data_IF_354578565547
#
_entry.id   IF_354578565547
#
_cell.length_a   1.000
_cell.length_b   1.000
_cell.length_c   1.000
_cell.angle_alpha   90.00
_cell.angle_beta   90.00
_cell.angle_gamma   90.00
#
_symmetry.space_group_name_H-M   'P 1'
#
loop_
_entity.id
_entity.type
_entity.pdbx_description
1 polymer ?
#
# COMPACT_ATOMS: atom_id res chain seq x y z
N UNK A 1 -14.86 23.27 -11.10
CA UNK A 1 -13.82 22.04 -11.63
C UNK A 1 -13.68 21.39 -10.53
N UNK A 2 -14.20 20.32 -11.00
CA UNK A 2 -14.57 19.39 -9.66
C UNK A 2 -13.25 18.13 -9.15
N UNK A 3 -12.33 18.49 -8.08
CA UNK A 3 -11.43 18.07 -7.45
C UNK A 3 -12.22 16.03 -7.35
N UNK A 4 -12.62 15.82 -8.15
CA UNK A 4 -12.87 14.32 -8.59
C UNK A 4 -12.03 13.04 -7.87
N UNK A 5 -10.75 13.52 -6.73
CA UNK A 5 -10.05 12.51 -6.20
C UNK A 5 -10.71 11.51 -4.79
N UNK A 6 -10.94 10.74 -5.69
CA UNK A 6 -11.89 9.38 -4.54
C UNK A 6 -10.90 8.83 -3.28
N UNK A 7 -9.74 9.72 -3.42
CA UNK A 7 -8.72 8.90 -1.90
C UNK A 7 -8.91 10.31 -1.26
N UNK A 8 -9.01 9.87 -0.02
CA UNK A 8 -8.62 11.02 1.23
C UNK A 8 -7.51 10.15 2.09
N UNK A 9 -6.57 10.97 2.59
CA UNK A 9 -5.17 10.60 3.27
C UNK A 9 -5.51 11.10 4.94
N UNK A 10 -5.67 10.83 5.84
CA UNK A 10 -5.48 10.62 7.04
C UNK A 10 -4.19 10.35 7.83
N UNK A 11 -3.24 11.42 9.06
CA UNK A 11 -2.59 10.64 9.87
C UNK A 11 -3.54 9.29 10.73
N UNK A 12 -2.93 8.23 10.83
CA UNK A 12 -3.26 7.35 11.97
C UNK A 12 -2.98 7.64 13.16
N UNK A 13 -3.43 7.39 14.11
CA UNK A 13 -2.79 8.07 15.34
C UNK A 13 -2.86 6.68 16.37
N UNK A 14 -3.50 5.54 15.82
CA UNK A 14 -2.95 4.50 16.03
C UNK A 14 -2.11 3.71 16.00
N UNK A 15 -1.25 3.22 16.98
CA UNK A 15 0.36 2.36 16.36
C UNK A 15 -0.06 1.26 15.55
N UNK A 16 0.48 0.91 14.72
CA UNK A 16 0.37 0.08 13.52
C UNK A 16 1.66 -0.92 13.57
N UNK A 17 1.02 -2.14 13.76
CA UNK A 17 1.84 -3.48 13.67
C UNK A 17 1.57 -4.70 12.46
N UNK A 18 2.92 -4.67 12.03
CA UNK A 18 2.97 -5.32 10.65
C UNK A 18 3.62 -6.63 10.85
N UNK A 19 2.57 -7.77 10.88
CA UNK A 19 2.59 -9.21 11.29
C UNK A 19 3.50 -9.83 12.40
N UNK A 20 4.70 -10.70 12.57
CA UNK A 20 5.75 -10.58 13.83
C UNK A 20 6.67 -9.77 14.20
N UNK A 21 6.41 -8.43 13.36
CA UNK A 21 7.49 -7.42 13.73
C UNK A 21 7.97 -6.98 12.33
N UNK A 22 7.30 -7.15 11.32
CA UNK A 22 7.80 -6.90 9.70
C UNK A 22 7.71 -5.61 9.82
N UNK A 23 7.02 -4.54 10.41
CA UNK A 23 6.97 -3.33 10.86
C UNK A 23 6.22 -2.91 11.86
N UNK A 24 6.72 -1.61 12.54
CA UNK A 24 6.51 -1.14 14.24
C UNK A 24 6.10 0.84 13.17
N UNK A 25 5.28 1.04 13.53
CA UNK A 25 4.79 2.28 12.96
C UNK A 25 3.82 3.54 13.71
N UNK A 26 4.31 4.32 14.27
CA UNK A 26 3.48 5.37 14.53
C UNK A 26 3.09 6.62 14.06
N UNK A 27 3.67 6.89 12.99
CA UNK A 27 3.81 7.78 11.58
C UNK A 27 3.16 7.27 10.94
N UNK A 28 2.06 6.44 10.54
CA UNK A 28 1.48 6.19 9.49
C UNK A 28 0.34 6.64 9.04
N UNK A 29 0.43 6.72 7.26
CA UNK A 29 -0.89 7.45 6.50
C UNK A 29 -1.91 6.11 6.64
N UNK A 30 -3.54 6.58 6.74
CA UNK A 30 -4.00 6.02 6.53
C UNK A 30 -4.99 6.08 5.26
N UNK A 31 -5.58 5.79 4.49
CA UNK A 31 -5.59 5.75 2.68
C UNK A 31 -7.32 5.28 2.33
N UNK A 32 -7.77 6.07 2.46
CA UNK A 32 -9.54 5.63 2.21
C UNK A 32 -9.93 5.87 1.08
N UNK A 33 -10.45 5.06 0.10
CA UNK A 33 -11.13 5.31 -1.11
C UNK A 33 -12.54 4.16 -1.13
N UNK A 34 -13.56 5.24 -0.35
CA UNK A 34 -14.85 4.59 -0.32
C UNK A 34 -15.74 4.05 -1.44
N UNK A 35 -15.75 2.65 -1.48
CA UNK A 35 -16.55 1.99 -0.64
C UNK A 35 -15.09 0.54 0.11
N UNK A 36 -13.94 0.84 -0.41
CA UNK A 36 -12.78 0.41 -0.26
C UNK A 36 -12.37 -0.01 1.01
N UNK A 37 -12.11 -1.24 2.02
CA UNK A 37 -11.25 -1.22 2.97
C UNK A 37 -9.92 -0.38 3.03
N UNK A 38 -9.20 0.95 4.35
CA UNK A 38 -8.17 1.96 4.26
C UNK A 38 -6.89 0.63 4.37
N UNK A 39 -5.97 1.43 3.62
CA UNK A 39 -4.67 1.42 3.36
C UNK A 39 -3.92 1.88 4.41
N UNK A 40 -3.18 1.39 4.89
CA UNK A 40 -2.08 1.87 5.99
C UNK A 40 -0.84 2.12 5.38
N UNK A 41 0.03 3.18 5.07
CA UNK A 41 1.18 3.52 4.39
C UNK A 41 2.57 3.99 5.52
N UNK A 42 2.92 3.10 5.84
CA UNK A 42 3.96 3.27 6.63
C UNK A 42 5.46 3.87 5.99
N UNK A 43 6.51 4.63 6.97
CA UNK A 43 7.64 5.28 6.25
C UNK A 43 8.13 3.74 6.11
N UNK A 44 8.98 4.14 4.99
CA UNK A 44 9.91 3.23 4.64
C UNK A 44 10.84 2.01 5.47
N UNK A 45 11.45 3.27 6.18
CA UNK A 45 12.76 3.41 7.04
C UNK A 45 11.83 2.97 8.52
N UNK A 46 10.66 2.61 8.62
CA UNK A 46 9.99 1.78 9.89
C UNK A 46 9.56 0.70 9.74
N UNK A 47 9.85 -0.27 8.46
CA UNK A 47 9.47 -1.16 7.65
C UNK A 47 11.03 -1.92 8.02
N UNK A 48 11.09 -2.82 8.25
CA UNK A 48 12.07 -4.40 7.97
C UNK A 48 12.78 -4.42 6.62
N UNK A 49 13.18 -3.81 5.85
CA UNK A 49 13.15 -4.30 4.80
C UNK A 49 14.11 -5.64 4.39
N UNK A 50 14.35 -6.32 5.42
CA UNK A 50 15.32 -7.50 5.51
C UNK A 50 13.96 -8.73 5.26
N UNK A 51 12.84 -8.59 5.02
CA UNK A 51 12.03 -9.28 5.15
C UNK A 51 11.19 -8.79 3.69
N UNK A 52 11.28 -7.88 3.29
CA UNK A 52 10.89 -7.85 1.68
C UNK A 52 11.79 -7.98 0.74
N UNK A 53 11.44 -8.35 -0.47
CA UNK A 53 12.18 -9.12 -1.37
C UNK A 53 11.26 -8.05 -2.62
N UNK A 54 12.29 -7.31 -3.27
CA UNK A 54 12.33 -6.81 -4.56
C UNK A 54 11.85 -7.55 -5.18
N UNK A 55 10.55 -6.95 -6.98
CA UNK A 55 10.31 -8.06 -7.54
C UNK A 55 10.00 -6.89 -8.57
N UNK A 56 10.14 -7.25 -10.28
CA UNK A 56 10.39 -6.65 -11.30
C UNK A 56 8.57 -6.47 -11.24
N UNK A 57 7.70 -6.53 -10.65
CA UNK A 57 6.48 -5.95 -10.77
C UNK A 57 5.88 -5.02 -10.60
N UNK A 58 5.67 -4.20 -11.55
CA UNK A 58 4.81 -2.66 -11.18
C UNK A 58 3.94 -2.65 -11.78
N UNK A 59 2.92 -1.69 -11.81
CA UNK A 59 1.64 -1.32 -12.30
C UNK A 59 1.86 -0.16 -12.08
N UNK A 60 0.68 0.49 -13.56
CA UNK A 60 0.64 1.70 -13.35
C UNK A 60 -1.03 2.02 -12.99
N UNK A 61 -1.32 2.83 -12.75
CA UNK A 61 -2.85 3.36 -12.17
C UNK A 61 -3.29 4.77 -12.17
N UNK A 62 -4.06 4.82 -12.53
CA UNK A 62 -4.84 6.31 -12.69
C UNK A 62 -4.68 6.67 -11.87
N UNK A 63 -4.54 8.03 -11.29
CA UNK A 63 -4.24 8.64 -10.12
C UNK A 63 -3.32 8.71 -9.06
N UNK A 64 -2.52 7.31 -9.26
CA UNK A 64 -1.58 7.01 -8.21
C UNK A 64 0.00 7.10 -9.13
N UNK A 65 0.34 6.41 -10.20
CA UNK A 65 0.95 6.41 -10.95
C UNK A 65 1.66 5.21 -10.84
N UNK A 66 3.05 5.15 -10.96
CA UNK A 66 3.96 3.77 -10.55
C UNK A 66 3.28 2.60 -9.39
N UNK A 67 2.93 1.85 -9.28
CA UNK A 67 3.19 0.88 -8.08
C UNK A 67 3.98 -0.20 -8.21
N UNK A 68 5.13 -0.09 -7.34
CA UNK A 68 5.97 -1.90 -7.42
C UNK A 68 5.55 -2.22 -6.18
N UNK A 69 5.33 -3.83 -6.54
CA UNK A 69 5.08 -5.14 -5.38
C UNK A 69 6.31 -5.56 -4.57
N UNK A 70 6.66 -5.80 -3.86
CA UNK A 70 7.41 -6.52 -3.29
C UNK A 70 6.39 -8.11 -2.40
N UNK A 71 7.53 -8.92 -2.55
CA UNK A 71 7.39 -10.65 -1.97
C UNK A 71 8.10 -10.23 -0.52
N UNK A 72 7.54 -11.38 0.32
CA UNK A 72 8.03 -11.80 1.57
C UNK A 72 9.00 -12.40 1.47
N UNK A 73 9.84 -12.54 2.47
CA UNK A 73 11.29 -13.98 2.12
C UNK A 73 10.61 -14.92 3.15
N UNK A 74 9.43 -15.13 3.35
CA UNK A 74 8.56 -16.67 3.90
C UNK A 74 7.88 -16.98 2.46
N UNK A 75 8.04 -16.25 1.34
CA UNK A 75 7.39 -16.76 0.30
C UNK A 75 6.09 -16.43 -0.36
N UNK A 76 5.33 -15.04 0.64
CA UNK A 76 4.11 -14.65 0.60
C UNK A 76 4.32 -13.59 -0.70
N UNK A 77 3.82 -13.72 -2.00
CA UNK A 77 4.12 -12.59 -3.34
C UNK A 77 3.02 -11.55 -3.11
N UNK A 78 3.46 -10.42 -3.45
CA UNK A 78 2.71 -9.41 -3.89
C UNK A 78 2.19 -8.87 -2.49
N UNK A 79 2.67 -8.83 -1.19
CA UNK A 79 2.10 -8.83 -0.12
C UNK A 79 2.40 -7.78 0.54
N UNK A 80 3.18 -6.46 -0.02
CA UNK A 80 3.65 -4.94 0.05
C UNK A 80 3.61 -4.61 -1.25
N UNK A 81 3.77 -2.88 -1.11
CA UNK A 81 3.67 -1.94 -2.47
C UNK A 81 4.46 -0.67 -2.13
N UNK A 82 5.02 -0.03 -2.97
CA UNK A 82 5.40 1.75 -2.81
C UNK A 82 4.74 2.38 -3.78
N UNK A 83 4.90 3.97 -3.88
CA UNK A 83 4.65 3.91 -5.16
C UNK A 83 6.30 4.83 -5.34
N UNK A 84 7.18 4.90 -6.14
CA UNK A 84 8.32 5.39 -6.59
C UNK A 84 7.99 6.74 -6.82
N UNK A 85 6.99 6.93 -7.37
CA UNK A 85 7.04 8.70 -8.16
C UNK A 85 5.38 8.98 -7.96
N UNK A 86 5.23 8.67 -6.93
CA UNK A 86 3.10 8.98 -6.70
C UNK A 86 3.02 10.49 -7.59
N UNK A 87 1.53 10.35 -8.05
CA UNK A 87 1.20 11.88 -8.51
C UNK A 87 1.18 12.54 -7.47
N UNK A 88 1.02 14.04 -8.00
CA UNK A 88 1.15 15.27 -7.36
C UNK A 88 -0.22 15.42 -5.75
N UNK A 89 -0.97 14.44 -6.21
CA UNK A 89 -2.40 14.13 -5.34
C UNK A 89 -1.99 13.43 -3.95
N UNK A 90 -1.29 12.56 -4.33
CA UNK A 90 -1.18 11.49 -3.54
C UNK A 90 0.50 11.40 -3.14
N UNK A 91 1.19 13.16 -3.64
CA UNK A 91 2.65 12.58 -3.08
C UNK A 91 3.60 12.62 -1.61
N UNK A 92 2.06 12.64 -0.59
CA UNK A 92 2.14 12.18 1.12
C UNK A 92 2.71 10.65 1.33
N UNK A 93 2.32 9.78 0.31
CA UNK A 93 3.00 8.43 0.15
C UNK A 93 3.86 8.18 -0.40
N UNK A 94 4.89 8.87 -1.22
CA UNK A 94 6.09 8.74 -1.26
C UNK A 94 7.15 8.35 -0.34
N UNK A 95 7.88 7.71 -0.85
CA UNK A 95 9.16 6.58 -0.14
C UNK A 95 8.20 5.80 1.53
N UNK A 96 6.89 5.15 1.22
CA UNK A 96 6.00 4.27 2.40
C UNK A 96 5.78 3.61 1.76
N UNK A 97 5.45 2.69 2.50
CA UNK A 97 5.11 0.74 1.90
C UNK A 97 3.64 0.95 2.35
N UNK A 98 3.04 0.05 2.03
CA UNK A 98 1.67 -0.46 2.57
C UNK A 98 1.22 -1.97 2.03
N UNK A 99 1.21 -2.90 3.23
CA UNK A 99 0.62 -4.30 3.18
C UNK A 99 -0.92 -4.33 3.05
N UNK A 100 -0.73 -5.61 1.96
CA UNK A 100 -2.34 -6.39 2.06
C UNK A 100 -3.07 -7.27 3.05
N UNK A 101 -3.61 -6.77 3.66
CA UNK A 101 -4.46 -7.15 4.99
C UNK A 101 -4.74 -8.87 4.63
N UNK A 102 -5.10 -9.10 3.33
CA UNK A 102 -5.45 -10.66 3.10
C UNK A 102 -4.22 -10.90 3.13
N UNK A 103 -2.95 -10.62 3.00
CA UNK A 103 -1.52 -11.75 3.21
C UNK A 103 -1.08 -11.57 4.39
N UNK A 104 -0.55 -10.64 5.04
CA UNK A 104 0.05 -10.08 6.14
C UNK A 104 -1.10 -9.54 7.08
N UNK A 105 -0.96 -10.26 8.39
CA UNK A 105 -1.64 -9.87 9.67
C UNK A 105 -1.12 -8.21 9.96
N UNK A 106 -2.52 -7.30 9.91
CA UNK A 106 -2.14 -5.89 10.63
C UNK A 106 -2.60 -5.34 11.87
N UNK A 107 -2.10 -5.38 12.63
CA UNK A 107 -2.47 -4.56 14.19
C UNK A 107 -2.86 -3.66 14.15
N UNK A 108 -3.38 -2.61 14.80
CA UNK A 108 -4.17 -1.30 15.21
C UNK A 108 -4.27 -0.91 16.63
N UNK A 109 -3.02 -0.39 17.34
CA UNK A 109 -2.96 -0.94 18.58
C UNK A 109 -2.77 -1.74 19.61
N UNK A 110 -2.89 -3.13 18.55
CA UNK A 110 -2.64 -4.64 19.21
C UNK A 110 -4.51 -4.93 18.49
N UNK A 111 -4.66 -4.13 18.18
CA UNK A 111 -6.33 -4.82 17.46
C UNK A 111 -6.60 -5.69 15.97
N UNK A 112 -6.35 -6.52 15.67
CA UNK A 112 -6.18 -6.70 14.07
C UNK A 112 -7.16 -5.90 13.10
N UNK A 113 -6.67 -5.49 12.46
CA UNK A 113 -7.50 -4.43 11.33
C UNK A 113 -8.01 -5.39 10.45
N UNK A 114 -9.48 -5.50 10.68
CA UNK A 114 -10.74 -6.55 9.99
C UNK A 114 -10.60 -6.90 8.86
N UNK A 115 -10.08 -7.47 7.72
CA UNK A 115 -10.08 -7.91 6.74
C UNK A 115 -11.41 -8.12 6.34
N UNK A 116 -12.02 -7.61 5.47
CA UNK A 116 -13.44 -8.22 4.57
C UNK A 116 -13.89 -7.37 3.52
N UNK A 117 -13.77 -8.17 2.65
CA UNK A 117 -14.25 -8.91 1.12
C UNK A 117 -13.78 -7.56 -0.05
N UNK A 118 -13.82 -6.95 0.76
CA UNK A 118 -13.13 -6.00 -0.75
C UNK A 118 -12.22 -4.91 -0.48
N UNK A 119 -10.98 -5.15 -0.30
CA UNK A 119 -9.43 -4.63 -0.06
C UNK A 119 -8.99 -4.55 -2.24
N UNK A 120 -8.75 -3.07 -2.45
CA UNK A 120 -8.60 -3.17 -4.01
C UNK A 120 -7.18 -2.97 -3.60
N UNK A 121 -6.24 -4.01 -3.81
CA UNK A 121 -4.93 -4.17 -4.42
C UNK A 121 -4.91 -3.32 -5.30
N UNK A 122 -4.13 -2.40 -5.73
CA UNK A 122 -3.22 -1.90 -6.87
C UNK A 122 -3.27 -2.79 -8.05
N UNK A 123 -3.22 -4.03 -7.99
CA UNK A 123 -3.41 -5.17 -8.87
C UNK A 123 -4.43 -5.67 -9.00
N UNK A 124 -5.92 -5.16 -8.26
CA UNK A 124 -7.24 -5.90 -8.72
C UNK A 124 -7.98 -4.82 -10.28
N UNK A 125 -6.86 -3.66 -10.80
CA UNK A 125 -7.81 -3.34 -12.08
C UNK A 125 -6.54 -4.18 -13.08
N UNK A 126 -6.75 -5.08 -13.74
CA UNK A 126 -6.18 -5.41 -14.45
C UNK A 126 -6.59 -4.37 -15.82
N UNK A 127 -5.64 -3.54 -16.09
CA UNK A 127 -5.28 -2.82 -17.88
C UNK A 127 -4.58 -3.54 -18.03
N UNK A 128 -4.98 -4.56 -19.39
CA UNK A 128 -3.82 -4.97 -19.89
C UNK A 128 -2.55 -4.12 -20.43
N UNK A 129 -1.68 -5.11 -21.07
CA UNK A 129 -0.57 -4.30 -21.38
C UNK A 129 -0.64 -2.58 -22.09
N UNK A 130 -0.10 -1.97 -21.83
CA UNK A 130 0.11 -0.27 -22.49
C UNK A 130 1.18 -1.27 -23.39
N UNK A 131 0.43 -0.68 -24.86
CA UNK A 131 1.00 -1.23 -26.14
C UNK A 131 2.32 0.05 -26.04
N UNK A 132 3.87 -0.40 -26.57
CA UNK A 132 4.63 0.54 -26.74
C UNK A 132 4.51 1.46 -27.60
N UNK A 133 5.27 2.48 -27.99
CA UNK A 133 4.60 3.95 -28.41
C UNK A 133 5.92 3.47 -29.73
N UNK A 134 5.31 3.43 -31.30
CA UNK A 134 6.21 3.01 -32.64
C UNK A 134 6.67 4.84 -32.79
#
# INVERSE_FOLDING_TARGET
MTDDNPFQIHPEARRITVGSGLAVSDHALRVEQPPVMPAWYLPAGEVDGRFLIATNHCSYIQWVGETCWFDLVDGTSNAAWLHPDPSPLLAALGDRIAFDPHRVTIYLDGEPALASTRFMSPASRGIGPIPAPR
#
